data_IF_333109180582
#
_entry.id   IF_333109180582
#
_cell.length_a   1.000
_cell.length_b   1.000
_cell.length_c   1.000
_cell.angle_alpha   90.00
_cell.angle_beta   90.00
_cell.angle_gamma   90.00
#
_symmetry.space_group_name_H-M   'P 1'
#
loop_
_entity.id
_entity.type
_entity.pdbx_description
1 polymer ?
#
# COMPACT_ATOMS: atom_id res chain seq x y z
N UNK A 1 1.93 17.36 4.90
CA UNK A 1 1.28 16.52 4.40
C UNK A 1 1.93 15.43 5.38
N UNK A 2 1.12 14.83 5.96
CA UNK A 2 1.19 14.13 7.36
C UNK A 2 0.81 12.39 7.66
N UNK A 3 -0.36 12.38 6.09
CA UNK A 3 -0.70 10.80 5.59
C UNK A 3 -0.47 10.75 4.44
N UNK A 4 -0.21 8.87 4.03
CA UNK A 4 -0.03 8.24 2.89
C UNK A 4 -1.57 8.65 2.06
N UNK A 5 -2.59 8.44 2.55
CA UNK A 5 -3.77 9.23 1.74
C UNK A 5 -3.82 10.43 1.34
N UNK A 6 -2.98 11.58 2.17
CA UNK A 6 -2.64 12.66 1.69
C UNK A 6 -2.26 13.25 0.02
N UNK A 7 -1.07 12.31 0.44
CA UNK A 7 -0.11 11.92 -0.60
C UNK A 7 -0.45 11.70 -2.09
N UNK A 8 -1.41 10.68 -1.68
CA UNK A 8 -1.68 10.38 -2.64
C UNK A 8 -2.83 10.49 -3.16
N UNK A 9 -3.77 11.37 -2.85
CA UNK A 9 -4.88 12.34 -3.30
C UNK A 9 -3.96 12.95 -4.20
N UNK A 10 -2.81 14.02 -3.13
CA UNK A 10 -2.40 15.14 -4.04
C UNK A 10 -1.75 14.98 -5.25
N UNK A 11 -0.88 13.52 -5.19
CA UNK A 11 -0.15 12.84 -6.53
C UNK A 11 -0.95 12.80 -7.80
N UNK A 12 -2.53 12.67 -7.49
CA UNK A 12 -3.61 12.87 -8.54
C UNK A 12 -4.36 11.35 -8.72
N UNK A 13 -3.88 10.38 -7.69
CA UNK A 13 -4.39 8.96 -7.86
C UNK A 13 -5.04 9.01 -6.84
N UNK A 14 -6.03 7.29 -7.79
CA UNK A 14 -6.73 6.70 -6.82
C UNK A 14 -6.24 5.51 -5.96
N UNK A 15 -6.55 5.44 -5.21
CA UNK A 15 -5.56 4.14 -3.99
C UNK A 15 -6.84 3.66 -3.43
N UNK A 16 -6.43 2.08 -3.25
CA UNK A 16 -7.18 0.95 -2.13
C UNK A 16 -6.10 0.68 -1.77
N UNK A 17 -6.80 0.35 0.40
CA UNK A 17 -5.91 -0.80 1.47
C UNK A 17 -6.67 -2.29 1.57
N UNK A 18 -5.65 -2.64 1.52
CA UNK A 18 -5.66 -3.95 2.13
C UNK A 18 -4.50 -4.59 3.24
N UNK A 19 -5.33 -5.07 4.30
CA UNK A 19 -4.64 -6.05 4.97
C UNK A 19 -3.76 -6.58 4.22
N UNK A 20 -2.51 -7.72 5.08
CA UNK A 20 -1.94 -8.70 4.25
C UNK A 20 -1.49 -9.20 5.39
N UNK A 21 -1.76 -8.79 6.72
CA UNK A 21 -1.25 -9.32 7.75
C UNK A 21 -1.62 -11.03 8.20
N UNK A 22 -2.74 -11.31 8.31
CA UNK A 22 -3.16 -12.43 8.94
C UNK A 22 -3.97 -13.13 7.51
N UNK A 23 -5.19 -12.01 7.13
CA UNK A 23 -5.48 -12.35 5.83
C UNK A 23 -5.91 -11.38 5.03
N UNK A 24 -5.68 -11.57 3.74
CA UNK A 24 -5.43 -10.29 2.75
C UNK A 24 -7.56 -10.04 2.48
N UNK A 25 -7.63 -8.75 2.99
CA UNK A 25 -8.89 -8.22 3.26
C UNK A 25 -8.84 -6.56 2.66
N UNK A 26 -9.72 -5.85 2.44
CA UNK A 26 -9.57 -4.83 2.20
C UNK A 26 -10.13 -3.57 3.19
N UNK A 27 -9.68 -2.73 3.41
CA UNK A 27 -9.30 -1.59 4.56
C UNK A 27 -10.02 -0.59 4.24
N UNK A 28 -10.96 0.13 4.58
CA UNK A 28 -12.19 0.91 3.90
C UNK A 28 -11.07 2.32 4.09
N UNK A 29 -11.50 2.99 3.12
CA UNK A 29 -10.21 4.65 3.82
C UNK A 29 -10.26 5.47 4.42
N UNK A 30 -11.91 5.17 5.65
CA UNK A 30 -12.38 6.11 6.49
C UNK A 30 -11.18 5.56 7.48
N UNK A 31 -11.00 4.06 7.54
CA UNK A 31 -10.45 3.53 8.89
C UNK A 31 -9.08 3.13 8.31
N UNK A 32 -8.60 3.66 7.41
CA UNK A 32 -7.36 3.82 6.90
C UNK A 32 -6.78 5.06 7.47
N UNK A 33 -7.52 6.27 7.26
CA UNK A 33 -7.00 7.65 7.36
C UNK A 33 -7.25 8.12 8.75
N UNK A 34 -8.25 7.41 9.67
CA UNK A 34 -8.16 7.10 11.02
C UNK A 34 -6.74 6.33 11.86
N UNK A 35 -6.71 5.62 11.13
CA UNK A 35 -5.47 4.46 11.89
C UNK A 35 -4.42 5.34 11.73
N UNK A 36 -3.91 6.11 10.36
CA UNK A 36 -3.08 7.07 9.52
C UNK A 36 -2.96 8.18 10.65
N UNK A 37 -4.34 8.86 11.24
CA UNK A 37 -3.92 10.16 12.42
C UNK A 37 -3.72 9.43 13.38
N UNK A 38 -3.43 8.22 13.73
CA UNK A 38 -3.56 7.57 15.46
C UNK A 38 -4.59 7.75 16.32
N UNK A 39 -5.94 8.56 15.52
CA UNK A 39 -7.08 7.86 16.12
C UNK A 39 -7.74 6.77 16.68
N UNK A 40 -7.47 5.97 15.88
CA UNK A 40 -7.86 4.25 16.06
C UNK A 40 -6.89 3.61 15.84
N UNK A 41 -6.87 2.23 16.64
CA UNK A 41 -5.68 1.25 16.71
C UNK A 41 -6.02 0.54 15.78
N UNK A 42 -4.56 0.08 15.30
CA UNK A 42 -4.91 -1.12 13.36
C UNK A 42 -5.83 -2.09 14.01
N UNK A 43 -6.69 -2.52 12.76
CA UNK A 43 -7.75 -3.43 13.06
C UNK A 43 -6.98 -4.82 13.43
N UNK A 44 -6.02 -5.46 12.83
CA UNK A 44 -5.33 -6.49 12.52
C UNK A 44 -3.83 -7.31 12.90
N UNK A 45 -3.54 -6.31 13.82
CA UNK A 45 -2.19 -6.30 14.16
C UNK A 45 -1.50 -7.80 14.23
N UNK A 46 -0.21 -7.57 13.35
CA UNK A 46 0.41 -8.57 13.83
C UNK A 46 2.36 -8.72 13.83
N UNK A 47 2.06 -9.24 15.28
CA UNK A 47 3.88 -8.95 15.96
C UNK A 47 4.31 -7.08 15.74
N UNK A 48 2.82 -6.38 16.53
CA UNK A 48 3.43 -4.75 16.99
C UNK A 48 3.23 -4.31 15.34
N UNK A 49 3.25 -4.71 14.05
CA UNK A 49 3.06 -4.23 13.00
C UNK A 49 1.39 -4.08 12.64
N UNK A 50 1.59 -3.23 11.75
CA UNK A 50 0.44 -3.50 10.52
C UNK A 50 0.81 -3.12 9.24
N UNK A 51 0.72 -4.77 8.60
CA UNK A 51 0.69 -5.09 7.19
C UNK A 51 -0.08 -4.78 6.56
N UNK A 52 0.41 -3.79 5.69
CA UNK A 52 -1.38 -3.20 4.54
C UNK A 52 -0.29 -3.67 2.85
N UNK A 53 -1.17 -3.21 2.21
CA UNK A 53 -0.68 -3.37 0.68
C UNK A 53 -1.40 -1.99 0.09
N UNK A 54 -0.80 -1.10 -0.30
CA UNK A 54 -2.39 -0.15 -0.91
C UNK A 54 -1.57 -0.17 -2.42
N UNK A 55 -2.81 -0.28 -3.00
CA UNK A 55 -2.82 -0.22 -3.83
C UNK A 55 -3.45 1.05 -4.66
N UNK A 56 -2.73 1.32 -5.79
CA UNK A 56 -3.05 3.07 -6.04
C UNK A 56 -2.86 2.93 -7.66
N UNK A 57 -3.20 4.10 -8.49
CA UNK A 57 -3.22 3.92 -10.10
C UNK A 57 -3.50 5.24 -10.63
N UNK A 58 -3.44 6.00 -11.39
CA UNK A 58 -3.39 7.23 -12.15
C UNK A 58 -4.90 6.71 -13.64
N UNK A 59 -5.56 7.84 -12.65
CA UNK A 59 -7.05 7.76 -13.70
C UNK A 59 -6.98 8.07 -15.33
N UNK A 60 -5.64 9.44 -15.45
CA UNK A 60 -5.56 10.07 -16.80
C UNK A 60 -4.70 9.45 -17.76
N UNK A 61 -3.27 8.64 -16.95
CA UNK A 61 -2.35 8.54 -17.74
C UNK A 61 -2.30 6.95 -17.10
N UNK A 62 -2.59 5.98 -18.20
CA UNK A 62 -2.27 4.56 -18.09
C UNK A 62 -3.14 3.70 -17.12
N UNK A 63 -3.43 2.11 -17.55
CA UNK A 63 -4.31 1.25 -16.72
C UNK A 63 -3.31 0.68 -15.71
N UNK A 64 -1.60 1.18 -15.75
CA UNK A 64 -0.84 0.80 -14.92
C UNK A 64 -0.88 1.06 -13.42
N UNK A 65 -1.12 -0.25 -12.58
CA UNK A 65 -1.54 -0.44 -11.28
C UNK A 65 -0.08 -0.53 -10.25
N UNK A 66 0.02 0.12 -9.88
CA UNK A 66 1.20 0.52 -8.71
C UNK A 66 1.03 -0.23 -7.12
N UNK A 67 1.50 -1.10 -6.32
CA UNK A 67 1.34 -1.88 -5.15
C UNK A 67 2.62 -1.51 -4.15
N UNK A 68 2.02 -0.98 -3.35
CA UNK A 68 3.34 -0.92 -1.96
C UNK A 68 2.91 -1.93 -0.81
N UNK A 69 3.81 -2.92 -0.54
CA UNK A 69 3.31 -3.61 0.57
C UNK A 69 4.03 -3.01 1.73
N UNK A 70 3.52 -2.39 2.57
CA UNK A 70 4.25 -1.57 3.73
C UNK A 70 3.22 -2.59 5.31
N UNK A 71 5.07 -2.64 5.63
CA UNK A 71 5.00 -3.28 7.42
C UNK A 71 5.07 -1.77 8.20
N UNK A 72 4.28 -1.26 8.71
CA UNK A 72 4.03 0.13 9.30
C UNK A 72 4.31 -0.40 11.06
N UNK A 73 5.13 -0.10 11.92
CA UNK A 73 5.24 -0.12 13.21
C UNK A 73 4.03 0.14 13.83
N UNK A 74 4.04 -0.28 15.00
CA UNK A 74 2.79 0.37 16.06
C UNK A 74 3.27 0.08 17.16
N UNK A 75 2.52 1.13 18.12
CA UNK A 75 2.63 0.85 19.65
C UNK A 75 2.30 0.24 20.75
N UNK A 76 2.36 0.12 21.73
CA UNK A 76 1.89 -0.72 22.45
C UNK A 76 0.52 -0.63 22.50
N UNK A 77 -0.26 0.49 22.40
CA UNK A 77 -1.72 0.90 21.85
C UNK A 77 -2.43 0.19 20.66
N UNK A 78 -1.33 0.03 19.67
CA UNK A 78 -1.59 -0.76 18.27
C UNK A 78 -1.73 1.00 17.67
N UNK A 79 -1.43 1.77 17.73
CA UNK A 79 -1.59 3.47 17.08
C UNK A 79 -0.63 3.13 16.25
N UNK A 80 -0.52 3.98 14.60
CA UNK A 80 0.39 4.21 14.10
C UNK A 80 1.37 5.02 15.00
N UNK A 81 2.76 4.60 14.84
CA UNK A 81 3.94 5.38 15.21
C UNK A 81 4.39 5.98 13.80
N UNK A 82 4.11 7.51 14.20
CA UNK A 82 3.88 8.63 12.83
C UNK A 82 5.41 8.94 12.62
N UNK A 83 6.20 8.59 13.15
CA UNK A 83 7.50 9.32 12.74
C UNK A 83 7.77 8.56 11.70
N UNK A 84 7.57 7.16 11.70
CA UNK A 84 8.21 5.93 10.96
C UNK A 84 7.63 6.42 9.49
N UNK A 85 6.20 6.33 9.60
CA UNK A 85 5.15 7.17 8.92
C UNK A 85 5.95 8.25 7.70
N UNK A 86 6.25 9.37 8.72
CA UNK A 86 7.02 10.68 8.01
C UNK A 86 8.56 10.30 7.74
N UNK A 87 8.73 9.66 8.06
CA UNK A 87 10.32 9.42 7.21
C UNK A 87 10.24 8.33 5.75
N UNK A 88 8.87 7.66 5.87
CA UNK A 88 9.04 7.14 4.55
C UNK A 88 8.05 7.67 3.29
N UNK A 89 7.39 8.56 4.13
CA UNK A 89 6.20 10.24 3.07
C UNK A 89 7.98 10.55 2.41
N UNK A 90 8.80 11.12 3.02
CA UNK A 90 9.92 12.26 2.84
C UNK A 90 10.91 11.49 2.05
N UNK A 91 11.03 10.17 2.42
CA UNK A 91 12.17 9.44 0.81
C UNK A 91 11.19 9.01 0.06
N UNK A 92 9.89 8.94 -0.16
CA UNK A 92 9.39 8.80 -1.03
C UNK A 92 9.07 10.14 -2.10
N UNK A 93 8.78 11.14 -1.65
CA UNK A 93 8.96 12.78 -2.45
C UNK A 93 10.29 12.55 -2.45
N UNK A 94 11.44 11.93 -2.13
CA UNK A 94 13.23 12.43 -2.49
C UNK A 94 12.91 11.70 -3.91
N UNK A 95 12.53 10.04 -3.60
CA UNK A 95 12.44 8.87 -4.94
C UNK A 95 11.76 9.32 -6.05
N UNK A 96 10.50 9.49 -5.92
CA UNK A 96 9.54 9.58 -7.08
C UNK A 96 8.83 11.20 -7.38
N UNK A 97 9.83 12.22 -6.55
CA UNK A 97 9.11 13.41 -6.80
C UNK A 97 7.73 13.46 -6.28
N UNK A 98 7.06 14.54 -7.25
CA UNK A 98 6.03 15.21 -7.37
C UNK A 98 4.88 14.09 -8.26
N UNK A 99 5.67 13.30 -8.91
CA UNK A 99 5.00 12.90 -10.29
C UNK A 99 5.58 10.92 -9.88
N UNK A 100 4.34 10.68 -9.60
CA UNK A 100 4.64 8.95 -9.15
C UNK A 100 4.53 8.14 -10.11
N UNK A 101 4.89 8.70 -11.40
CA UNK A 101 4.74 8.18 -12.41
C UNK A 101 5.99 8.25 -13.35
N UNK A 102 7.09 8.98 -13.05
CA UNK A 102 8.73 8.51 -12.85
C UNK A 102 8.89 6.75 -12.71
N UNK A 103 9.50 6.05 -13.47
CA UNK A 103 10.20 5.17 -13.35
C UNK A 103 12.20 6.06 -12.41
N UNK A 104 11.83 5.26 -11.08
CA UNK A 104 12.71 5.65 -10.17
C UNK A 104 13.65 5.32 -10.87
N UNK A 105 15.02 6.00 -10.66
CA UNK A 105 16.38 5.48 -10.86
C UNK A 105 17.07 4.78 -10.16
N UNK A 106 17.95 3.95 -10.87
CA UNK A 106 18.39 2.37 -9.76
C UNK A 106 18.77 3.06 -8.40
N UNK A 107 19.54 4.48 -8.06
CA UNK A 107 19.48 4.53 -6.77
C UNK A 107 18.33 5.04 -6.25
N UNK A 108 17.62 5.82 -6.46
CA UNK A 108 15.95 6.23 -6.06
C UNK A 108 15.23 4.76 -5.41
N UNK A 109 15.36 3.70 -6.87
CA UNK A 109 14.83 2.35 -6.41
C UNK A 109 15.19 1.41 -5.57
N UNK A 110 16.45 1.71 -5.38
CA UNK A 110 17.40 1.02 -4.32
C UNK A 110 17.53 1.73 -3.04
N UNK A 111 16.97 3.35 -2.56
CA UNK A 111 16.40 3.73 -1.45
C UNK A 111 15.33 3.41 -1.05
N UNK A 112 14.47 3.10 -2.02
CA UNK A 112 13.07 2.25 -1.62
C UNK A 112 13.29 0.67 -1.43
N UNK A 113 13.91 -0.30 -1.71
CA UNK A 113 14.16 -1.45 -1.61
C UNK A 113 14.83 -1.50 -0.38
N UNK A 114 15.68 -0.55 0.22
CA UNK A 114 15.99 -0.63 1.67
C UNK A 114 15.19 -0.29 2.73
N UNK A 115 14.00 0.06 2.30
CA UNK A 115 13.56 0.93 3.33
C UNK A 115 12.91 0.00 4.21
N UNK A 116 13.17 0.05 5.60
CA UNK A 116 12.84 -1.09 6.10
C UNK A 116 11.15 -0.68 6.77
N UNK A 117 10.34 -0.20 6.13
CA UNK A 117 8.60 -0.35 5.95
C UNK A 117 8.45 -0.97 4.42
N UNK A 118 9.37 -1.10 3.94
CA UNK A 118 8.78 -1.92 2.86
C UNK A 118 9.19 -3.06 2.84
N UNK A 119 8.04 -4.32 2.39
CA UNK A 119 8.45 -5.77 2.58
C UNK A 119 7.94 -6.58 1.72
N UNK A 120 8.81 -7.53 0.85
CA UNK A 120 8.05 -8.20 -0.41
C UNK A 120 7.21 -9.53 0.50
N UNK A 121 5.99 -9.48 0.22
CA UNK A 121 4.90 -10.96 0.84
C UNK A 121 5.59 -12.28 0.06
N UNK A 122 4.88 -13.33 0.99
CA UNK A 122 5.52 -14.49 0.02
C UNK A 122 4.37 -14.44 -1.31
N UNK A 123 5.02 -15.76 -2.20
CA UNK A 123 4.06 -15.64 -3.50
C UNK A 123 2.59 -16.22 -2.67
N UNK A 124 2.44 -17.05 -1.53
CA UNK A 124 0.91 -17.31 -1.52
C UNK A 124 0.26 -15.92 -1.19
N UNK A 125 0.49 -15.26 -0.38
CA UNK A 125 0.12 -13.88 0.43
C UNK A 125 0.18 -13.00 -1.16
N UNK A 126 0.64 -12.69 -2.06
CA UNK A 126 1.13 -11.94 -3.02
C UNK A 126 -0.19 -12.57 -3.84
N UNK A 127 -0.55 -13.92 -4.36
CA UNK A 127 -1.64 -14.27 -5.30
C UNK A 127 -2.70 -13.74 -4.87
N UNK A 128 -2.93 -14.29 -3.46
CA UNK A 128 -4.14 -13.60 -2.55
C UNK A 128 -4.65 -12.21 -2.62
N UNK A 129 -3.47 -11.69 -2.48
CA UNK A 129 -3.49 -10.06 -2.76
C UNK A 129 -4.43 -9.31 -3.99
N UNK A 130 -3.96 -10.55 -5.12
CA UNK A 130 -3.88 -10.28 -6.54
C UNK A 130 -5.66 -10.64 -6.79
N UNK A 131 -5.86 -11.77 -6.55
CA UNK A 131 -6.95 -12.26 -6.50
C UNK A 131 -8.22 -11.44 -5.88
N UNK A 132 -7.62 -10.78 -4.25
CA UNK A 132 -8.43 -9.59 -3.72
C UNK A 132 -8.66 -8.50 -4.54
N UNK A 133 -7.23 -7.68 -5.01
CA UNK A 133 -7.62 -6.79 -5.80
C UNK A 133 -8.17 -6.59 -6.95
N UNK A 134 -7.97 -7.36 -8.05
CA UNK A 134 -8.85 -7.61 -9.07
C UNK A 134 -10.32 -7.86 -9.35
N UNK A 135 -11.12 -8.38 -8.03
CA UNK A 135 -12.76 -8.67 -7.68
C UNK A 135 -12.84 -7.41 -6.78
N UNK A 136 -11.73 -6.96 -5.75
CA UNK A 136 -12.26 -5.14 -5.83
C UNK A 136 -12.22 -4.05 -6.86
N UNK A 137 -11.44 -4.20 -7.86
CA UNK A 137 -11.31 -3.43 -8.68
C UNK A 137 -12.23 -3.26 -9.91
N UNK A 138 -12.99 -4.82 -9.91
CA UNK A 138 -14.01 -5.04 -11.07
C UNK A 138 -13.47 -4.79 -12.25
N UNK A 139 -11.85 -5.42 -12.25
CA UNK A 139 -11.49 -6.07 -13.44
C UNK A 139 -11.94 -7.22 -14.21
N UNK A 140 -12.36 -6.99 -15.62
CA UNK A 140 -13.23 -8.70 -15.80
C UNK A 140 -11.86 -9.21 -15.68
N UNK A 141 -12.27 -10.71 -15.45
CA UNK A 141 -12.01 -11.71 -14.87
C UNK A 141 -10.81 -12.05 -15.79
N UNK A 142 -9.27 -12.09 -15.68
CA UNK A 142 -8.15 -12.29 -16.22
C UNK A 142 -8.83 -13.49 -17.09
N UNK A 143 -8.38 -13.29 -18.50
CA UNK A 143 -9.03 -14.42 -19.71
C UNK A 143 -7.81 -15.47 -19.67
N UNK A 144 -7.51 -15.80 -18.26
CA UNK A 144 -6.19 -17.44 -17.79
C UNK A 144 -6.89 -17.70 -17.02
N UNK A 145 -8.25 -17.83 -16.42
CA UNK A 145 -9.08 -18.83 -16.30
C UNK A 145 -9.84 -19.98 -16.97
N UNK A 146 -9.34 -21.02 -18.04
CA UNK A 146 -10.16 -22.08 -18.67
C UNK A 146 -10.31 -22.99 -17.87
N UNK A 147 -11.66 -22.95 -17.69
CA UNK A 147 -12.17 -24.51 -16.67
C UNK A 147 -11.75 -24.86 -17.70
N UNK A 148 -11.19 -26.19 -17.59
CA UNK A 148 -11.41 -27.47 -18.02
C UNK A 148 -12.32 -28.45 -17.58
N UNK A 149 -13.27 -28.58 -18.35
CA UNK A 149 -14.08 -29.78 -18.55
C UNK A 149 -13.25 -30.90 -19.86
#
# INVERSE_FOLDING_TARGET
MNTLSEFLLQAGTQYRVFDIGRRVQKISTELFFDFENAKTPYPYPLQQHAMIAVLFWNKNENDNHYVWFLKLPLDEQGLLVQAALSKFLELVVTALGKDMEQTPDKEQQSALDHNPLIFKPSQQKLAAFTSASRLAMALPASQYMAPTL
#
